data_IF_934394638691
#
_entry.id   IF_934394638691
#
_cell.length_a   1.000
_cell.length_b   1.000
_cell.length_c   1.000
_cell.angle_alpha   90.00
_cell.angle_beta   90.00
_cell.angle_gamma   90.00
#
_symmetry.space_group_name_H-M   'P 1'
#
loop_
_entity.id
_entity.type
_entity.pdbx_description
1 polymer ?
#
# COMPACT_ATOMS: atom_id res chain seq x y z
N UNK A 1 25.37 -5.14 12.02
CA UNK A 1 24.83 -5.52 10.87
C UNK A 1 24.34 -6.63 10.46
N UNK A 2 25.12 -7.51 11.22
CA UNK A 2 24.57 -9.58 10.58
C UNK A 2 22.91 -9.63 11.29
N UNK A 3 22.78 -9.47 12.62
CA UNK A 3 21.53 -9.68 13.01
C UNK A 3 20.34 -8.38 12.49
N UNK A 4 20.53 -7.91 11.84
CA UNK A 4 18.96 -7.01 11.07
C UNK A 4 19.14 -7.97 9.60
N UNK A 5 20.31 -8.00 9.15
CA UNK A 5 20.07 -8.65 7.56
C UNK A 5 19.40 -10.15 8.32
N UNK A 6 19.73 -11.20 9.49
CA UNK A 6 19.14 -12.07 9.45
C UNK A 6 17.43 -12.01 9.57
N UNK A 7 17.11 -10.68 10.45
CA UNK A 7 15.50 -10.24 10.74
C UNK A 7 15.03 -9.77 9.34
N UNK A 8 15.64 -8.98 8.76
CA UNK A 8 15.21 -8.86 7.03
C UNK A 8 14.84 -9.93 6.53
N UNK A 9 16.05 -10.95 6.48
CA UNK A 9 16.09 -12.02 5.51
C UNK A 9 14.78 -13.16 6.15
N UNK A 10 14.11 -13.14 7.46
CA UNK A 10 13.31 -14.12 7.65
C UNK A 10 11.87 -13.06 7.28
N UNK A 11 11.89 -11.85 7.85
CA UNK A 11 10.82 -11.46 7.15
C UNK A 11 10.27 -11.42 5.84
N UNK A 12 10.99 -11.04 5.05
CA UNK A 12 10.76 -11.42 3.35
C UNK A 12 10.63 -12.68 3.00
N UNK A 13 11.49 -13.52 4.19
CA UNK A 13 10.64 -15.42 3.94
C UNK A 13 9.54 -15.72 4.57
N UNK A 14 8.66 -15.24 5.41
CA UNK A 14 7.63 -14.97 5.85
C UNK A 14 6.42 -14.34 4.85
N UNK A 15 6.94 -13.33 4.67
CA UNK A 15 5.85 -12.38 3.67
C UNK A 15 5.94 -13.45 1.89
N UNK A 16 7.17 -14.20 1.41
CA UNK A 16 6.68 -15.19 0.24
C UNK A 16 5.82 -16.15 1.04
N UNK A 17 5.86 -16.69 1.90
CA UNK A 17 4.97 -17.49 2.94
C UNK A 17 3.34 -17.12 2.56
N UNK A 18 2.97 -15.60 2.97
CA UNK A 18 2.01 -15.36 2.82
C UNK A 18 1.66 -14.89 1.24
N UNK A 19 2.48 -15.24 0.58
CA UNK A 19 1.78 -14.93 -1.07
C UNK A 19 1.19 -16.24 -1.39
N UNK A 20 1.62 -17.36 -0.92
CA UNK A 20 1.30 -19.04 -0.90
C UNK A 20 0.02 -18.94 -0.52
N UNK A 21 -0.30 -18.76 0.82
CA UNK A 21 -1.81 -18.64 1.45
C UNK A 21 -2.57 -17.73 0.81
N UNK A 22 -2.16 -16.37 0.57
CA UNK A 22 -3.11 -15.71 -0.34
C UNK A 22 -3.81 -16.75 -1.45
N UNK A 23 -2.97 -17.01 -2.21
CA UNK A 23 -2.87 -17.66 -3.49
C UNK A 23 -3.96 -19.15 -3.39
N UNK A 24 -3.95 -19.31 -2.34
CA UNK A 24 -4.09 -21.18 -1.68
C UNK A 24 -5.86 -20.80 -1.50
N UNK A 25 -6.60 -19.27 -1.52
CA UNK A 25 -8.00 -19.10 -1.80
C UNK A 25 -8.37 -19.52 -3.27
N UNK A 26 -7.36 -19.37 -3.86
CA UNK A 26 -8.11 -19.25 -5.46
C UNK A 26 -7.42 -20.19 -6.37
N UNK A 27 -7.33 -21.25 -7.18
CA UNK A 27 -5.86 -21.98 -7.43
C UNK A 27 -6.37 -21.52 -9.31
N UNK A 28 -5.95 -20.30 -9.86
CA UNK A 28 -6.09 -20.77 -11.02
C UNK A 28 -4.12 -20.43 -11.28
N UNK A 29 -3.54 -21.20 -12.14
CA UNK A 29 -2.56 -20.64 -13.21
C UNK A 29 -2.56 -20.09 -13.76
N UNK A 30 -2.23 -18.53 -13.90
CA UNK A 30 -2.21 -17.66 -14.49
C UNK A 30 -0.62 -18.23 -15.30
N UNK A 31 -1.32 -18.76 -17.13
CA UNK A 31 -0.52 -18.94 -17.64
C UNK A 31 0.35 -17.37 -18.37
N UNK A 32 1.17 -17.15 -18.84
CA UNK A 32 2.32 -16.42 -19.13
C UNK A 32 1.92 -16.06 -20.69
N UNK A 33 0.41 -16.26 -21.30
CA UNK A 33 0.33 -15.46 -22.35
C UNK A 33 -0.31 -14.29 -22.61
N UNK A 34 0.30 -13.42 -22.49
CA UNK A 34 -0.26 -12.06 -23.92
C UNK A 34 -0.27 -10.81 -22.64
N UNK A 35 0.58 -10.29 -22.04
CA UNK A 35 -0.13 -8.77 -22.08
C UNK A 35 1.25 -8.17 -22.88
N UNK A 36 1.11 -8.12 -24.39
CA UNK A 36 2.30 -7.54 -25.15
C UNK A 36 1.64 -6.44 -25.33
N UNK A 37 1.81 -4.87 -24.23
CA UNK A 37 1.56 -3.48 -24.79
C UNK A 37 2.70 -3.14 -24.46
N UNK A 38 2.33 -2.44 -25.45
CA UNK A 38 3.91 -1.32 -26.81
C UNK A 38 3.58 0.43 -25.90
N UNK A 39 4.62 -0.06 -24.26
CA UNK A 39 4.82 0.71 -23.98
C UNK A 39 5.12 0.33 -22.12
N UNK A 40 6.40 0.10 -22.20
CA UNK A 40 6.50 -0.30 -20.67
C UNK A 40 6.36 0.50 -19.48
N UNK A 41 5.21 0.74 -19.47
CA UNK A 41 4.50 1.95 -18.21
C UNK A 41 4.15 1.14 -17.77
N UNK A 42 4.05 0.78 -16.49
CA UNK A 42 3.13 0.31 -15.38
C UNK A 42 2.08 1.17 -15.51
N UNK A 43 0.23 0.83 -15.70
CA UNK A 43 -0.72 0.81 -15.80
C UNK A 43 -1.40 2.28 -14.86
N UNK A 44 -0.61 1.92 -13.63
CA UNK A 44 -0.83 2.65 -12.39
C UNK A 44 0.87 3.35 -11.80
N UNK A 45 0.67 4.48 -10.94
CA UNK A 45 2.02 4.93 -11.07
C UNK A 45 1.53 4.72 -9.44
N UNK A 46 0.63 4.53 -8.62
CA UNK A 46 0.82 4.98 -7.12
C UNK A 46 -0.68 4.07 -6.61
N UNK A 47 -0.29 2.95 -5.66
CA UNK A 47 -1.29 1.71 -5.03
C UNK A 47 -1.54 2.69 -3.80
N UNK A 48 -2.86 3.47 -3.68
CA UNK A 48 -3.45 3.69 -2.33
C UNK A 48 -4.03 2.71 -1.26
N UNK A 49 -3.59 2.17 -0.42
CA UNK A 49 -3.34 1.39 0.84
C UNK A 49 -4.55 1.74 1.67
N UNK A 50 -5.89 1.32 2.68
CA UNK A 50 -6.65 2.57 2.85
C UNK A 50 -8.11 1.57 4.04
N UNK A 51 -8.43 2.10 4.94
CA UNK A 51 -8.64 1.08 5.54
C UNK A 51 -10.82 1.36 5.17
N UNK A 52 -10.99 0.89 4.05
CA UNK A 52 -12.72 1.21 3.50
C UNK A 52 -13.66 1.47 4.35
N UNK A 53 -13.49 0.92 5.52
CA UNK A 53 -14.58 1.48 6.93
C UNK A 53 -14.30 2.57 7.67
N UNK A 54 -13.21 3.30 7.08
CA UNK A 54 -12.60 4.20 8.00
C UNK A 54 -12.90 5.23 7.24
N UNK A 55 -11.91 5.56 5.66
CA UNK A 55 -11.68 6.23 5.05
C UNK A 55 -12.02 6.35 3.03
N UNK A 56 -13.01 5.46 3.31
CA UNK A 56 -13.56 5.14 1.68
C UNK A 56 -13.89 6.57 0.74
N UNK A 57 -14.59 7.34 1.99
CA UNK A 57 -15.43 8.33 1.36
C UNK A 57 -14.76 9.74 2.05
N UNK A 58 -13.63 9.40 2.04
CA UNK A 58 -13.36 11.25 3.03
C UNK A 58 -11.26 11.06 2.38
N UNK A 59 -10.76 10.83 3.19
CA UNK A 59 -9.49 11.14 2.63
C UNK A 59 -8.81 10.18 1.58
N UNK A 60 -9.13 8.54 1.53
CA UNK A 60 -8.82 7.58 0.20
C UNK A 60 -9.53 8.31 -1.37
N UNK A 61 -10.44 8.65 -1.02
CA UNK A 61 -11.36 9.20 -2.30
C UNK A 61 -10.54 10.72 -2.72
N UNK A 62 -10.56 11.61 -2.08
CA UNK A 62 -10.29 12.84 -2.35
C UNK A 62 -8.49 12.55 -2.63
N UNK A 63 -7.46 11.62 -2.10
CA UNK A 63 -6.27 11.63 -2.73
C UNK A 63 -6.63 11.23 -3.94
N UNK A 64 -7.12 10.02 -4.34
CA UNK A 64 -7.06 9.25 -5.72
C UNK A 64 -7.90 10.40 -6.59
N UNK A 65 -9.17 11.66 -6.62
CA UNK A 65 -9.59 12.29 -7.09
C UNK A 65 -8.49 13.34 -7.04
N UNK A 66 -7.65 14.21 -6.01
CA UNK A 66 -6.64 15.28 -6.35
C UNK A 66 -5.31 14.33 -7.02
N UNK A 67 -4.66 13.27 -6.82
CA UNK A 67 -3.64 12.69 -7.71
C UNK A 67 -4.07 12.35 -9.27
N UNK A 68 -5.32 11.78 -9.55
CA UNK A 68 -5.95 12.14 -10.88
C UNK A 68 -6.09 13.25 -11.49
N UNK A 69 -6.23 14.21 -11.32
CA UNK A 69 -6.53 15.27 -11.54
C UNK A 69 -6.25 16.42 -11.90
N UNK A 70 -4.90 16.84 -10.40
CA UNK A 70 -4.32 17.71 -10.31
C UNK A 70 -2.89 17.44 -10.18
N UNK A 71 -2.85 16.36 -9.68
CA UNK A 71 -1.22 15.45 -9.84
C UNK A 71 -1.15 15.15 -10.69
N UNK A 72 -2.02 14.93 -12.03
CA UNK A 72 -2.09 13.91 -13.54
C UNK A 72 -0.97 12.37 -13.11
N UNK A 73 -1.36 12.02 -12.03
CA UNK A 73 -0.81 10.46 -12.03
C UNK A 73 -1.94 10.11 -12.41
N UNK A 74 -1.57 8.33 -12.04
CA UNK A 74 -2.61 7.33 -12.79
C UNK A 74 -2.55 6.45 -11.29
N UNK A 75 -3.77 6.59 -10.02
CA UNK A 75 -3.59 6.25 -8.77
C UNK A 75 -4.60 4.98 -8.95
N UNK A 76 -4.16 3.62 -8.16
CA UNK A 76 -4.86 2.75 -7.93
C UNK A 76 -5.25 2.97 -6.79
N UNK A 77 -7.07 2.63 -6.73
CA UNK A 77 -7.92 2.65 -5.54
C UNK A 77 -9.30 1.39 -5.82
N UNK A 78 -8.79 0.70 -5.00
CA UNK A 78 -9.57 -0.92 -5.31
C UNK A 78 -11.16 -0.24 -5.38
N UNK A 79 -12.12 0.37 -4.93
CA UNK A 79 -13.04 0.30 -5.13
C UNK A 79 -13.41 1.64 -6.46
N UNK A 80 -12.73 2.23 -7.00
CA UNK A 80 -12.83 3.16 -8.05
C UNK A 80 -11.92 2.32 -9.03
N UNK A 81 -10.95 1.67 -8.86
CA UNK A 81 -10.37 1.15 -10.24
C UNK A 81 -10.59 -0.46 -10.57
N UNK A 82 -10.93 -1.01 -10.27
CA UNK A 82 -11.63 -2.37 -10.48
C UNK A 82 -13.32 -2.33 -11.02
N UNK A 83 -13.41 -3.05 -12.11
CA UNK A 83 -14.05 -2.95 -13.12
C UNK A 83 -15.14 -4.28 -12.98
N UNK A 84 -16.76 -4.44 -13.24
CA UNK A 84 -17.15 -5.67 -13.12
C UNK A 84 -16.50 -6.84 -13.72
N UNK A 85 -16.53 -7.82 -12.93
CA UNK A 85 -15.56 -9.34 -13.58
C UNK A 85 -14.38 -9.34 -13.58
N UNK A 86 -13.48 -8.19 -12.80
CA UNK A 86 -12.26 -8.25 -12.45
C UNK A 86 -12.00 -9.56 -10.99
N UNK A 87 -11.09 -10.59 -11.33
CA UNK A 87 -10.56 -10.84 -10.31
C UNK A 87 -9.71 -9.60 -8.83
N UNK A 88 -10.33 -9.63 -8.07
CA UNK A 88 -10.32 -8.79 -6.94
C UNK A 88 -8.88 -8.49 -6.53
N UNK A 89 -8.30 -9.98 -6.34
CA UNK A 89 -6.83 -10.54 -5.87
C UNK A 89 -6.06 -10.20 -6.46
N UNK A 90 -6.17 -10.96 -7.56
CA UNK A 90 -5.04 -10.45 -8.69
C UNK A 90 -5.10 -8.92 -9.01
N UNK A 91 -5.95 -8.07 -9.36
CA UNK A 91 -5.68 -6.81 -9.66
C UNK A 91 -5.43 -6.22 -8.64
N UNK A 92 -5.42 -6.65 -7.16
CA UNK A 92 -4.66 -5.90 -6.62
C UNK A 92 -3.44 -5.93 -6.18
N UNK A 93 -2.96 -7.33 -6.06
CA UNK A 93 -1.97 -8.20 -6.24
C UNK A 93 -0.69 -7.18 -7.31
N UNK A 94 -1.36 -7.36 -8.54
CA UNK A 94 -0.87 -6.82 -9.48
C UNK A 94 -0.33 -5.59 -9.40
N UNK A 95 -1.41 -4.48 -9.09
CA UNK A 95 -1.10 -3.08 -8.89
C UNK A 95 -0.11 -2.73 -7.89
N UNK A 96 -0.23 -3.32 -6.90
CA UNK A 96 0.79 -3.48 -6.05
C UNK A 96 1.72 -3.38 -6.36
N UNK A 97 2.35 -4.71 -7.09
CA UNK A 97 3.46 -4.81 -7.67
C UNK A 97 3.53 -3.98 -8.47
N UNK A 98 2.56 -3.12 -9.20
CA UNK A 98 3.86 -2.76 -10.83
C UNK A 98 3.96 -1.08 -10.58
N UNK A 99 2.80 -0.73 -9.43
CA UNK A 99 2.73 0.83 -9.11
C UNK A 99 4.18 1.49 -8.70
N UNK A 100 5.13 2.57 -8.76
CA UNK A 100 6.02 3.15 -8.60
C UNK A 100 5.98 3.20 -6.99
N UNK A 101 4.87 4.01 -6.61
CA UNK A 101 5.00 4.68 -5.04
C UNK A 101 3.63 3.71 -4.66
N UNK A 102 3.76 3.42 -3.16
CA UNK A 102 2.72 3.15 -2.34
C UNK A 102 2.31 4.28 -1.69
N UNK A 103 0.55 4.23 -1.05
CA UNK A 103 0.20 5.41 -0.98
C UNK A 103 -0.45 4.82 0.47
N UNK A 104 -0.15 4.08 1.89
CA UNK A 104 -0.65 4.11 3.00
C UNK A 104 -1.30 4.62 4.22
N UNK A 105 -2.87 4.52 3.97
CA UNK A 105 -3.73 5.56 4.80
C UNK A 105 -3.82 5.26 5.73
N UNK A 106 -3.15 5.12 7.05
CA UNK A 106 -3.35 4.58 8.36
C UNK A 106 -4.28 5.53 8.56
N UNK A 107 -5.00 4.80 9.78
CA UNK A 107 -6.65 5.22 10.15
C UNK A 107 -7.16 3.99 11.37
N UNK A 108 -7.44 4.53 12.19
CA UNK A 108 -7.74 3.64 13.81
C UNK A 108 -7.84 2.23 13.47
N UNK A 109 -8.64 1.85 12.57
CA UNK A 109 -8.72 0.41 12.14
C UNK A 109 -8.07 -0.12 11.21
N UNK A 110 -7.25 0.33 10.57
CA UNK A 110 -6.01 0.19 9.18
C UNK A 110 -5.40 -1.02 9.72
N UNK A 111 -4.70 -1.41 11.00
CA UNK A 111 -4.24 -2.98 11.71
C UNK A 111 -5.28 -4.03 11.54
N UNK A 112 -6.57 -3.50 11.53
CA UNK A 112 -7.38 -4.43 12.34
C UNK A 112 -8.06 -5.55 10.95
N UNK A 113 -7.51 -5.07 9.78
CA UNK A 113 -7.37 -5.47 8.21
C UNK A 113 -6.30 -6.07 7.81
N UNK A 114 -7.12 -7.70 7.48
CA UNK A 114 -5.81 -8.54 7.04
C UNK A 114 -5.03 -8.01 6.05
N UNK A 115 -6.20 -7.88 5.29
CA UNK A 115 -6.18 -6.92 3.54
C UNK A 115 -5.31 -5.91 3.82
N UNK A 116 -5.16 -4.92 4.58
CA UNK A 116 -4.63 -3.62 4.66
C UNK A 116 -3.49 -4.12 5.05
N UNK A 117 -2.95 -4.78 5.84
CA UNK A 117 -1.75 -5.43 6.44
C UNK A 117 -1.09 -6.13 5.43
N UNK A 118 -1.57 -7.16 4.41
CA UNK A 118 -1.23 -7.51 3.52
C UNK A 118 -0.46 -6.35 2.20
N UNK A 119 -1.27 -5.95 1.94
CA UNK A 119 -1.23 -4.68 1.01
C UNK A 119 0.37 -4.21 1.43
N UNK A 120 0.39 -3.67 2.46
CA UNK A 120 1.26 -2.96 3.31
C UNK A 120 2.75 -4.24 3.28
N UNK A 121 2.39 -5.23 3.70
CA UNK A 121 3.77 -5.96 3.51
C UNK A 121 4.27 -6.52 2.59
N UNK A 122 3.27 -6.25 1.06
CA UNK A 122 3.72 -6.64 -0.18
C UNK A 122 4.86 -4.92 -0.17
N UNK A 123 3.96 -4.04 -0.24
CA UNK A 123 4.46 -2.51 -0.75
C UNK A 123 5.97 -2.53 -0.02
N UNK A 124 6.17 -3.21 1.13
CA UNK A 124 7.50 -2.85 1.91
C UNK A 124 8.51 -4.11 1.05
N UNK A 125 7.79 -5.06 0.96
CA UNK A 125 8.41 -6.36 -0.12
C UNK A 125 9.43 -5.79 -1.27
N UNK A 126 8.19 -5.73 -1.95
CA UNK A 126 8.94 -5.02 -2.84
C UNK A 126 9.42 -3.77 -3.62
N UNK A 127 10.31 -3.33 -2.13
CA UNK A 127 11.39 -2.15 -2.37
C UNK A 127 10.51 -0.76 -2.98
N UNK A 128 9.28 -0.17 -2.95
CA UNK A 128 8.82 1.12 -3.25
C UNK A 128 8.92 1.80 -2.88
N UNK A 129 8.90 3.25 -3.32
CA UNK A 129 9.05 4.51 -2.46
C UNK A 129 7.80 4.26 -1.80
N UNK A 130 7.44 4.17 -0.70
CA UNK A 130 6.25 4.81 0.57
C UNK A 130 6.42 6.18 1.09
N UNK A 131 4.99 6.54 0.65
CA UNK A 131 4.83 7.85 1.60
C UNK A 131 3.56 7.64 2.04
N UNK A 132 3.65 7.48 3.72
CA UNK A 132 2.47 7.38 4.38
C UNK A 132 1.79 8.25 4.87
N UNK A 133 0.91 8.32 5.00
CA UNK A 133 -0.32 8.89 5.55
C UNK A 133 -0.73 8.58 6.77
N UNK A 134 -0.39 9.59 7.99
CA UNK A 134 -1.08 9.06 9.81
C UNK A 134 -2.23 9.73 9.88
N UNK A 135 -3.93 9.16 9.52
CA UNK A 135 -5.17 9.96 9.80
C UNK A 135 -5.64 9.63 11.33
N UNK A 136 -5.54 10.45 12.05
CA UNK A 136 -6.70 10.53 13.19
C UNK A 136 -5.71 9.23 14.16
N UNK A 137 -4.07 9.41 14.23
CA UNK A 137 -3.48 8.11 14.40
C UNK A 137 -2.29 8.75 14.47
N UNK A 138 -1.19 8.22 15.66
CA UNK A 138 0.20 8.59 15.70
C UNK A 138 1.00 6.70 15.07
N UNK A 139 2.11 6.74 14.37
CA UNK A 139 2.95 6.11 14.17
C UNK A 139 3.17 4.88 15.07
N UNK A 140 3.23 5.34 16.27
CA UNK A 140 3.40 4.26 17.71
C UNK A 140 1.90 3.52 17.59
N UNK A 141 1.63 4.05 17.29
CA UNK A 141 -0.12 3.29 17.30
C UNK A 141 -0.45 2.41 16.70
N UNK A 142 0.86 1.86 15.55
CA UNK A 142 0.79 0.94 14.47
C UNK A 142 1.17 -0.55 15.18
N UNK A 143 0.43 -1.44 15.37
CA UNK A 143 0.56 -2.44 15.98
C UNK A 143 -0.05 -3.66 15.47
N UNK A 144 0.07 -5.21 15.22
CA UNK A 144 -0.34 -5.89 14.91
C UNK A 144 -0.79 -6.68 16.14
N UNK A 145 -2.48 -7.37 16.21
CA UNK A 145 -3.10 -8.02 17.25
C UNK A 145 -2.11 -9.22 17.87
N UNK A 146 -2.15 -9.41 18.75
CA UNK A 146 -1.12 -9.91 19.89
C UNK A 146 -1.61 -11.42 19.20
N UNK A 147 -1.11 -12.08 17.73
CA UNK A 147 -0.94 -13.42 17.84
C UNK A 147 0.17 -14.13 17.07
N UNK A 148 1.11 -15.23 17.51
CA UNK A 148 2.60 -15.67 17.00
C UNK A 148 2.47 -16.09 15.86
N UNK A 149 1.60 -16.46 14.61
CA UNK A 149 1.74 -16.66 13.62
C UNK A 149 2.78 -16.21 12.86
N UNK A 150 3.76 -16.80 11.59
CA UNK A 150 4.49 -16.48 11.17
C UNK A 150 3.66 -15.37 9.88
N UNK A 151 2.94 -15.29 9.19
CA UNK A 151 1.79 -14.51 9.08
C UNK A 151 2.10 -12.80 9.80
N UNK A 152 2.12 -12.85 10.89
CA UNK A 152 2.27 -11.81 11.86
C UNK A 152 3.55 -11.12 12.26
N UNK A 153 4.62 -12.24 12.02
CA UNK A 153 5.57 -11.45 11.93
C UNK A 153 6.19 -10.60 10.68
N UNK A 154 5.51 -11.00 9.09
CA UNK A 154 5.80 -10.17 8.21
C UNK A 154 5.09 -9.00 8.28
N UNK A 155 3.36 -8.85 8.80
CA UNK A 155 2.54 -7.71 9.20
C UNK A 155 3.66 -6.72 10.08
N UNK A 156 3.97 -6.78 11.15
CA UNK A 156 4.61 -6.20 12.36
C UNK A 156 5.93 -6.02 11.60
N UNK A 157 6.68 -6.59 11.01
CA UNK A 157 8.10 -6.37 10.16
C UNK A 157 7.58 -4.63 9.28
N UNK A 158 6.50 -5.15 8.38
CA UNK A 158 5.77 -3.94 7.59
C UNK A 158 5.62 -2.63 8.57
N UNK A 159 4.47 -3.23 9.72
CA UNK A 159 4.38 -2.13 10.71
C UNK A 159 5.31 -1.09 11.29
N UNK A 160 6.42 -2.34 11.69
CA UNK A 160 8.11 -1.29 12.14
C UNK A 160 8.44 -0.63 11.19
N UNK A 161 8.39 -0.99 10.00
CA UNK A 161 9.14 0.03 8.82
C UNK A 161 8.45 1.11 8.32
N UNK A 162 7.20 1.11 8.61
CA UNK A 162 6.49 1.61 8.19
C UNK A 162 6.38 3.30 9.36
N UNK A 163 6.94 2.47 10.75
CA UNK A 163 6.82 3.34 11.81
C UNK A 163 7.97 4.59 11.72
N UNK A 164 8.74 3.93 10.98
CA UNK A 164 10.63 4.38 10.74
C UNK A 164 10.44 5.40 9.45
N UNK A 165 9.71 5.18 8.42
CA UNK A 165 9.13 5.91 7.19
C UNK A 165 8.64 7.14 7.96
N UNK A 166 9.21 8.52 6.87
CA UNK A 166 8.46 9.92 7.27
C UNK A 166 7.08 10.17 6.50
N UNK A 167 6.29 10.40 7.17
CA UNK A 167 4.78 10.33 6.55
C UNK A 167 4.61 11.84 6.95
N UNK A 168 3.10 11.89 6.26
CA UNK A 168 2.11 12.86 7.01
C UNK A 168 1.25 12.57 7.91
N UNK A 169 1.50 13.71 8.95
CA UNK A 169 -0.18 13.42 9.91
C UNK A 169 -1.01 14.22 9.23
N UNK A 170 -2.12 13.40 9.90
CA UNK A 170 -3.49 14.34 9.42
C UNK A 170 -4.76 14.56 10.05
N UNK A 171 -5.25 15.60 11.08
CA UNK A 171 -6.31 15.48 11.90
C UNK A 171 -7.66 15.59 10.74
N UNK A 172 -8.42 14.89 10.50
CA UNK A 172 -9.66 14.81 9.88
C UNK A 172 -10.39 15.78 10.13
N UNK A 173 -10.85 16.39 11.79
CA UNK A 173 -11.73 17.04 11.98
C UNK A 173 -11.20 18.51 11.81
N UNK A 174 -9.70 18.98 12.44
CA UNK A 174 -9.33 20.05 12.41
C UNK A 174 -8.21 20.50 11.10
N UNK A 175 -7.80 19.66 10.32
CA UNK A 175 -6.70 19.71 9.89
C UNK A 175 -7.49 20.37 8.50
N UNK A 176 -6.05 21.14 8.02
CA UNK A 176 -6.20 21.33 6.16
C UNK A 176 -6.36 20.51 5.29
N UNK A 177 -7.29 20.50 4.46
CA UNK A 177 -7.64 19.47 3.54
C UNK A 177 -6.56 19.39 2.38
N UNK A 178 -6.21 21.17 2.21
CA UNK A 178 -5.80 21.18 0.82
C UNK A 178 -4.66 21.20 0.74
N UNK A 179 -3.79 21.80 2.04
CA UNK A 179 -2.30 21.54 2.49
C UNK A 179 -2.11 19.95 2.42
N UNK A 180 -2.89 19.17 3.34
CA UNK A 180 -2.78 17.98 3.39
C UNK A 180 -2.43 16.86 1.39
N UNK A 181 -3.63 17.21 0.62
CA UNK A 181 -3.56 16.58 -0.51
C UNK A 181 -2.47 17.17 -1.35
N UNK A 182 -2.34 18.54 -1.62
CA UNK A 182 -0.71 18.79 -1.96
C UNK A 182 0.30 18.29 -1.48
N UNK A 183 0.64 18.49 -0.21
CA UNK A 183 1.70 17.77 0.27
C UNK A 183 1.79 16.34 0.18
N UNK A 184 0.79 15.42 -0.01
CA UNK A 184 0.59 14.22 -0.41
C UNK A 184 1.13 14.03 -1.72
N UNK A 185 0.01 14.87 -2.76
CA UNK A 185 0.74 14.95 -4.43
C UNK A 185 2.03 15.45 -4.43
N UNK A 186 2.54 16.07 -3.98
CA UNK A 186 4.00 16.89 -4.28
C UNK A 186 5.58 15.42 -3.61
N UNK A 187 5.03 14.83 -2.63
CA UNK A 187 5.61 13.76 -1.92
C UNK A 187 5.41 12.88 -2.94
N UNK A 188 4.47 12.00 -3.59
CA UNK A 188 4.08 11.25 -4.37
C UNK A 188 5.50 11.95 -5.81
N UNK A 189 5.27 13.10 -5.76
CA UNK A 189 5.56 13.51 -7.49
C UNK A 189 7.39 13.32 -7.13
N UNK A 190 7.77 13.78 -6.09
CA UNK A 190 9.19 13.25 -5.75
C UNK A 190 9.70 12.51 -5.64
N UNK A 191 9.25 11.43 -5.43
CA UNK A 191 9.20 9.87 -5.40
C UNK A 191 9.50 9.27 -6.98
N UNK A 192 8.71 10.14 -7.74
CA UNK A 192 8.40 9.14 -8.85
C UNK A 192 9.34 10.08 -10.05
N UNK A 193 9.97 11.23 -9.57
CA UNK A 193 10.95 11.80 -10.15
C UNK A 193 12.62 11.11 -10.11
N UNK A 194 12.95 10.95 -8.08
CA UNK A 194 14.32 10.57 -8.38
C UNK A 194 14.15 8.70 -8.06
N UNK A 195 13.47 8.10 -8.43
CA UNK A 195 13.67 6.66 -9.08
C UNK A 195 14.23 6.18 -10.57
N UNK A 196 14.62 7.67 -10.98
CA UNK A 196 15.67 7.27 -12.73
C UNK A 196 17.18 7.56 -11.97
#
# INVERSE_FOLDING_TARGET
>A
MEMQRSILAKAKHACAKLSSVYNKGSMIKLSERQVISTKNQPPFDVFISYRGTDTRRTIAGLLYDHLSHVGQLRPFLDYKSLSPGDNIMDKISAAVKTCRVGLPVFSPRYCESYYCLYELALMYRTSKCIVPIFCDMKPSQLRVPSDRSSTLQCFAWALDEAKETVGLSFDSTNGDWSELLTNASDAVRKMLEGSE
#
